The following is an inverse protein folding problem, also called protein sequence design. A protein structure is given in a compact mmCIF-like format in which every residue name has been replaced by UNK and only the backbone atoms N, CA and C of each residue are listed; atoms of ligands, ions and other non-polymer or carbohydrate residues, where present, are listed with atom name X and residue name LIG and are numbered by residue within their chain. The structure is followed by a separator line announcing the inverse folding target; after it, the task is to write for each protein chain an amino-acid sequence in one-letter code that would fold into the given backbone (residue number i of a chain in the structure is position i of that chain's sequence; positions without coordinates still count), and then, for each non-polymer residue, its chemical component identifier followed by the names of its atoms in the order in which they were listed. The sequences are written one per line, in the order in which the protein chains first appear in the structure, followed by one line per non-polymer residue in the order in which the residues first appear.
data_IF_506431854018
#
_entry.id   IF_506431854018
#
_cell.length_a   1.000
_cell.length_b   1.000
_cell.length_c   1.000
_cell.angle_alpha   90.00
_cell.angle_beta   90.00
_cell.angle_gamma   90.00
#
_symmetry.space_group_name_H-M   'P 1'
#
loop_
_entity.id
_entity.type
_entity.pdbx_description
1 polymer ?
#
# COMPACT_ATOMS: atom_id res chain seq x y z
N UNK A 1 -11.54 -1.04 -0.22
CA UNK A 1 -10.79 -0.03 -0.51
C UNK A 1 -10.07 -0.05 1.02
N UNK A 2 -8.49 -0.31 0.83
CA UNK A 2 -7.79 -0.14 2.39
C UNK A 2 -7.77 1.24 2.73
N UNK A 3 -7.63 3.06 1.65
CA UNK A 3 -7.67 4.13 1.93
C UNK A 3 -9.02 4.60 2.42
N UNK A 4 -10.31 4.11 1.42
CA UNK A 4 -11.46 4.64 2.71
C UNK A 4 -11.69 3.99 3.68
N UNK A 5 -11.21 2.38 4.16
CA UNK A 5 -11.20 2.42 5.48
C UNK A 5 -10.65 2.94 6.38
N UNK A 6 -9.63 3.40 5.66
CA UNK A 6 -8.84 4.52 6.87
C UNK A 6 -9.59 5.82 7.23
N UNK A 7 -10.03 6.30 6.80
CA UNK A 7 -10.68 7.40 6.76
C UNK A 7 -9.66 8.23 5.77
N UNK A 8 -9.92 9.95 6.01
CA UNK A 8 -9.32 10.92 5.81
C UNK A 8 -8.56 11.08 6.91
N UNK A 9 -6.67 11.28 6.11
CA UNK A 9 -6.05 11.88 7.51
C UNK A 9 -5.18 10.73 8.41
N UNK A 10 -5.43 8.95 8.01
CA UNK A 10 -4.96 8.30 9.33
C UNK A 10 -3.97 7.71 8.20
N UNK A 11 -2.82 8.10 8.10
CA UNK A 11 -1.74 7.11 7.11
C UNK A 11 -1.48 6.05 8.21
N UNK A 12 -1.10 5.93 9.69
CA UNK A 12 -1.39 4.40 10.64
C UNK A 12 -2.60 3.69 10.29
N UNK A 13 -3.79 4.14 10.31
CA UNK A 13 -4.51 3.28 10.31
C UNK A 13 -4.65 2.33 8.72
N UNK A 14 -4.08 3.33 7.57
CA UNK A 14 -3.59 2.90 6.48
C UNK A 14 -3.05 1.86 6.32
N UNK A 15 -1.53 1.94 6.80
CA UNK A 15 -0.55 1.55 6.84
C UNK A 15 -1.07 -0.06 7.31
N UNK A 16 -1.76 -0.31 8.51
CA UNK A 16 -1.71 -1.34 9.47
C UNK A 16 -3.17 -2.22 8.23
N UNK A 17 -3.97 -1.70 8.08
CA UNK A 17 -4.56 -2.10 6.95
C UNK A 17 -4.16 -2.77 5.91
N UNK A 18 -3.16 -2.03 5.40
CA UNK A 18 -2.44 -2.44 4.01
C UNK A 18 -2.18 -3.83 4.73
N UNK A 19 -1.07 -3.67 5.42
CA UNK A 19 -0.06 -4.95 6.23
C UNK A 19 -1.36 -6.25 6.33
N UNK A 20 -2.25 -6.12 7.31
CA UNK A 20 -3.26 -6.98 6.96
C UNK A 20 -4.38 -7.78 5.66
N UNK A 21 -4.08 -6.52 4.94
CA UNK A 21 -4.61 -7.20 3.36
C UNK A 21 -3.54 -8.01 3.01
N UNK A 22 -2.30 -7.54 2.55
CA UNK A 22 -0.87 -8.07 2.09
C UNK A 22 -1.15 -9.36 2.70
N UNK A 23 -1.42 -9.90 4.31
CA UNK A 23 -1.41 -10.97 4.91
C UNK A 23 -2.41 -11.91 4.26
N UNK A 24 -3.60 -11.31 4.75
CA UNK A 24 -4.54 -12.03 4.01
C UNK A 24 -4.66 -12.87 2.16
N UNK A 25 -3.77 -12.01 1.65
CA UNK A 25 -3.73 -12.60 0.34
C UNK A 25 -2.80 -13.57 0.34
N UNK A 26 -1.35 -13.79 0.87
CA UNK A 26 -0.62 -14.36 1.21
C UNK A 26 -1.29 -15.88 1.59
N UNK A 27 -2.27 -15.83 2.58
CA UNK A 27 -2.77 -17.20 2.71
C UNK A 27 -3.54 -17.55 2.25
N UNK A 28 -3.98 -16.92 1.19
CA UNK A 28 -4.38 -17.55 0.11
C UNK A 28 -3.78 -18.29 -0.86
N UNK A 29 -2.39 -18.50 -0.82
CA UNK A 29 -1.50 -18.92 -2.05
C UNK A 29 -1.49 -18.14 -3.12
N UNK A 30 -1.50 -16.49 -3.23
CA UNK A 30 -1.42 -16.26 -4.34
C UNK A 30 0.32 -15.76 -4.55
N UNK A 31 0.44 -15.95 -6.15
CA UNK A 31 2.16 -15.62 -6.05
C UNK A 31 2.22 -14.09 -6.66
N UNK A 32 1.31 -13.30 -6.73
CA UNK A 32 1.09 -12.25 -7.13
C UNK A 32 0.09 -11.10 -6.43
N UNK A 33 1.01 -9.80 -6.53
CA UNK A 33 0.43 -8.69 -6.11
C UNK A 33 0.57 -7.17 -6.57
N UNK A 34 -0.41 -6.90 -6.57
CA UNK A 34 -0.53 -5.94 -7.28
C UNK A 34 -0.96 -4.90 -6.51
N UNK A 35 -0.13 -3.66 -6.70
CA UNK A 35 -0.85 -2.02 -6.08
C UNK A 35 -1.46 -1.68 -7.53
N UNK A 36 -2.86 -1.47 -7.17
CA UNK A 36 -3.75 -0.54 -8.18
C UNK A 36 -4.20 0.52 -7.33
N UNK A 37 -3.96 1.91 -8.27
CA UNK A 37 -4.91 3.18 -7.53
C UNK A 37 -3.98 3.60 -6.49
N UNK A 38 -2.98 3.77 -6.68
CA UNK A 38 -2.02 4.41 -5.35
C UNK A 38 -2.19 5.79 -5.82
N UNK A 39 -2.01 6.41 -6.97
CA UNK A 39 -2.34 7.55 -7.36
C UNK A 39 -3.59 8.44 -6.56
N UNK A 40 -4.81 7.81 -6.36
CA UNK A 40 -6.09 8.05 -6.39
C UNK A 40 -6.30 7.59 -4.58
N UNK A 41 -5.21 6.44 -4.27
CA UNK A 41 -5.16 6.35 -2.56
C UNK A 41 -4.33 7.75 -1.73
N UNK A 42 -3.27 8.00 -2.72
CA UNK A 42 -2.13 9.06 -1.97
C UNK A 42 -3.40 10.46 -1.93
N UNK A 43 -3.93 10.85 -2.82
CA UNK A 43 -4.49 11.91 -3.03
C UNK A 43 -5.75 11.92 -2.09
N UNK A 44 -6.53 10.59 -1.77
CA UNK A 44 -7.27 10.45 -0.70
C UNK A 44 -6.54 10.66 1.16
N UNK A 45 -5.52 9.99 1.26
CA UNK A 45 -4.91 10.35 2.27
C UNK A 45 -4.50 11.63 2.63
N UNK A 46 -4.10 12.20 1.65
CA UNK A 46 -3.56 13.73 2.14
C UNK A 46 -4.41 14.56 1.92
N UNK A 47 -5.90 14.16 1.52
CA UNK A 47 -7.19 15.06 1.47
C UNK A 47 -6.51 16.58 -0.12
N UNK A 48 -5.69 15.58 -0.63
CA UNK A 48 -5.37 16.74 -1.50
C UNK A 48 -6.45 17.05 -3.19
N UNK A 49 -6.60 18.26 -3.54
CA UNK A 49 -6.83 18.15 -4.93
C UNK A 49 -6.12 18.00 -6.00
N UNK A 50 -4.71 18.63 -6.13
CA UNK A 50 -3.68 18.61 -6.29
C UNK A 50 -2.79 17.45 -6.11
N UNK A 51 -2.27 17.33 -7.00
CA UNK A 51 -0.81 16.27 -6.63
C UNK A 51 0.46 17.41 -6.75
N UNK A 52 1.06 17.15 -5.18
CA UNK A 52 2.19 17.79 -4.28
C UNK A 52 3.36 17.14 -4.31
N UNK A 53 3.95 17.51 -3.83
CA UNK A 53 5.26 16.95 -3.12
C UNK A 53 5.25 16.57 -1.75
N UNK A 54 4.31 16.54 -1.21
CA UNK A 54 3.71 15.89 0.31
C UNK A 54 2.86 14.12 -0.28
N UNK A 55 2.29 14.41 -1.68
CA UNK A 55 1.68 13.10 -2.42
C UNK A 55 2.83 12.27 -2.82
N UNK A 56 3.71 12.47 -3.47
CA UNK A 56 5.20 12.40 -3.97
C UNK A 56 5.84 10.92 -2.36
N UNK A 57 6.14 12.27 -1.73
CA UNK A 57 6.32 11.29 -0.29
C UNK A 57 5.29 10.27 0.23
N UNK A 58 4.09 10.63 0.47
CA UNK A 58 3.42 9.15 0.93
C UNK A 58 3.53 8.35 0.02
N UNK A 59 3.83 8.41 -1.59
CA UNK A 59 3.67 7.63 -2.31
C UNK A 59 5.12 6.95 -2.25
N UNK A 60 6.01 7.51 -2.33
CA UNK A 60 7.39 6.18 -1.84
C UNK A 60 7.30 5.89 -0.47
N UNK A 61 6.41 6.13 0.64
CA UNK A 61 6.68 5.60 1.53
C UNK A 61 5.69 4.42 1.22
N UNK A 62 4.33 4.68 0.87
CA UNK A 62 3.89 3.17 0.16
C UNK A 62 4.41 1.75 -0.39
N UNK A 63 4.57 2.18 -0.77
CA UNK A 63 5.75 1.59 -1.82
C UNK A 63 7.28 0.87 -1.34
N UNK A 64 7.85 1.84 -0.28
CA UNK A 64 9.06 1.80 0.37
C UNK A 64 8.59 0.38 1.68
N UNK A 65 7.39 0.47 2.28
CA UNK A 65 6.46 0.07 3.05
C UNK A 65 6.40 -1.55 2.48
N UNK A 66 5.77 -1.67 1.27
CA UNK A 66 5.20 -2.80 0.55
C UNK A 66 7.03 -3.64 0.57
N UNK A 67 7.33 -3.09 0.20
CA UNK A 67 8.92 -3.98 -0.37
C UNK A 67 9.44 -4.33 0.62
N UNK A 68 9.39 -3.35 1.67
CA UNK A 68 9.95 -3.84 2.72
C UNK A 68 9.34 -5.54 3.71
N UNK A 69 7.87 -5.13 3.71
CA UNK A 69 7.23 -6.20 4.07
C UNK A 69 7.64 -7.53 3.29
N UNK A 70 7.46 -7.73 1.95
CA UNK A 70 7.92 -8.60 0.91
C UNK A 70 9.39 -9.11 1.15
N UNK A 71 10.10 -8.60 1.43
CA UNK A 71 11.70 -8.51 1.28
C UNK A 71 12.01 -9.01 2.64
N UNK A 72 11.30 -8.82 4.05
CA UNK A 72 11.39 -9.29 5.58
C UNK A 72 10.61 -10.50 5.84
N UNK A 73 9.91 -11.40 4.75
CA UNK A 73 8.81 -12.43 5.55
C UNK A 73 9.74 -13.30 4.12
N UNK A 74 10.15 -14.77 4.42
CA UNK A 74 10.76 -15.65 3.70
C UNK A 74 9.61 -16.10 2.98
N UNK A 75 8.13 -16.19 3.45
CA UNK A 75 7.16 -16.42 2.29
C UNK A 75 6.99 -15.31 1.17
N UNK A 76 7.35 -14.27 1.41
CA UNK A 76 7.00 -13.40 -0.05
C UNK A 76 8.13 -13.14 -0.68
N UNK A 77 8.96 -14.11 -0.47
CA UNK A 77 10.05 -13.56 -1.57
C UNK A 77 10.00 -14.28 -2.94
N UNK A 78 9.01 -15.33 -3.32
CA UNK A 78 9.09 -15.75 -4.71
C UNK A 78 7.50 -14.95 -4.83
N UNK A 79 7.00 -13.42 -4.03
CA UNK A 79 6.02 -13.17 -4.72
C UNK A 79 6.06 -11.72 -5.87
N UNK A 80 5.73 -11.98 -6.68
CA UNK A 80 5.77 -10.88 -7.73
C UNK A 80 4.81 -9.79 -7.39
N UNK A 81 5.75 -8.55 -7.05
CA UNK A 81 4.91 -7.36 -6.88
C UNK A 81 5.27 -6.43 -8.03
N UNK A 82 3.77 -5.75 -8.55
CA UNK A 82 3.78 -4.90 -9.56
C UNK A 82 2.85 -3.81 -9.41
N UNK A 83 2.77 -2.11 -9.68
CA UNK A 83 2.42 -1.03 -9.75
C UNK A 83 1.91 -0.91 -11.02
N UNK A 84 0.40 -0.53 -10.83
CA UNK A 84 -0.83 -0.13 -11.96
C UNK A 84 -1.21 1.01 -11.88
#
# INVERSE_FOLDING_TARGET
DVAKAAGAGYELAFFDGLEKRIGALIDTGTDTLQLCGLHACVKHLRGAKMWTRACDTLSEEVVCFVRERLASNPRLQHLRCSLR
#
